data_IF_979649628519
#
_entry.id   IF_979649628519
#
_cell.length_a   1.000
_cell.length_b   1.000
_cell.length_c   1.000
_cell.angle_alpha   90.00
_cell.angle_beta   90.00
_cell.angle_gamma   90.00
#
_symmetry.space_group_name_H-M   'P 1'
#
loop_
_entity.id
_entity.type
_entity.pdbx_description
1 polymer ?
#
# COMPACT_ATOMS: atom_id res chain seq x y z
N UNK A 1 4.88 18.28 10.96
CA UNK A 1 6.14 17.93 9.82
C UNK A 1 5.28 16.46 9.40
N UNK A 2 5.97 16.01 8.09
CA UNK A 2 6.31 15.14 7.71
C UNK A 2 6.69 14.09 8.60
N UNK A 3 7.98 14.22 9.05
CA UNK A 3 8.99 14.03 9.45
C UNK A 3 8.47 13.30 11.02
N UNK A 4 7.83 14.58 11.48
CA UNK A 4 7.01 13.94 12.70
C UNK A 4 6.09 12.94 13.09
N UNK A 5 5.31 12.77 12.01
CA UNK A 5 4.23 11.38 11.38
C UNK A 5 5.21 10.35 11.45
N UNK A 6 5.96 10.37 10.42
CA UNK A 6 7.05 9.19 10.32
C UNK A 6 7.73 8.83 12.19
N UNK A 7 8.10 9.62 13.13
CA UNK A 7 8.02 9.86 13.96
C UNK A 7 7.75 8.63 15.12
N UNK A 8 6.20 9.51 14.87
CA UNK A 8 5.28 8.69 15.92
C UNK A 8 5.16 7.64 15.54
N UNK A 9 4.75 7.45 13.90
CA UNK A 9 4.42 6.17 13.67
C UNK A 9 5.57 4.73 14.17
N UNK A 10 6.81 4.84 13.56
CA UNK A 10 7.53 4.06 14.26
C UNK A 10 8.00 3.86 15.44
N UNK A 11 7.82 4.59 16.75
CA UNK A 11 7.66 4.47 17.93
C UNK A 11 6.12 4.08 18.40
N UNK A 12 5.70 3.83 17.58
CA UNK A 12 3.90 3.28 17.89
C UNK A 12 4.35 1.49 17.85
N UNK A 13 4.83 1.44 16.62
CA UNK A 13 5.07 0.08 15.93
C UNK A 13 5.76 -0.62 16.44
N UNK A 14 6.73 -0.04 17.10
CA UNK A 14 8.01 -1.11 17.69
C UNK A 14 7.45 -1.75 18.95
N UNK A 15 6.80 -1.02 19.88
CA UNK A 15 6.04 -1.98 21.46
C UNK A 15 5.46 -3.31 20.68
N UNK A 16 4.87 -2.95 19.50
CA UNK A 16 3.43 -3.85 19.24
C UNK A 16 4.51 -5.02 18.25
N UNK A 17 5.25 -4.71 17.71
CA UNK A 17 6.52 -5.42 16.86
C UNK A 17 7.14 -6.50 17.72
N UNK A 18 7.74 -5.81 18.75
CA UNK A 18 8.58 -6.36 19.96
C UNK A 18 7.44 -7.58 20.54
N UNK A 19 6.24 -7.10 20.85
CA UNK A 19 5.68 -8.48 21.55
C UNK A 19 5.19 -9.19 20.73
N UNK A 20 5.87 -9.75 19.35
CA UNK A 20 5.71 -11.03 18.46
C UNK A 20 6.82 -11.04 18.12
N UNK A 21 7.99 -10.81 18.34
CA UNK A 21 9.11 -10.99 18.20
C UNK A 21 9.58 -11.08 19.33
N UNK A 22 9.82 -10.87 20.93
CA UNK A 22 10.43 -11.55 21.51
C UNK A 22 10.00 -12.54 22.04
N UNK A 23 8.95 -13.85 22.03
CA UNK A 23 8.78 -15.08 22.08
C UNK A 23 9.08 -16.04 21.07
N UNK A 24 10.00 -15.08 19.80
CA UNK A 24 10.68 -15.90 19.19
C UNK A 24 12.27 -15.63 18.58
N UNK A 25 12.63 -14.32 19.35
CA UNK A 25 14.23 -14.10 19.72
C UNK A 25 14.86 -15.49 20.00
N UNK A 26 14.91 -16.62 20.60
CA UNK A 26 15.29 -17.15 21.77
C UNK A 26 15.48 -18.20 20.72
N UNK A 27 15.01 -18.99 19.61
CA UNK A 27 15.01 -19.97 18.85
C UNK A 27 15.65 -19.14 17.17
N UNK A 28 16.28 -18.06 16.90
CA UNK A 28 16.31 -17.18 16.06
C UNK A 28 17.45 -16.99 15.86
N UNK A 29 18.39 -18.43 14.72
CA UNK A 29 19.63 -18.52 14.03
C UNK A 29 19.72 -16.64 13.30
N UNK A 30 20.72 -15.71 13.59
CA UNK A 30 20.77 -14.86 13.17
C UNK A 30 21.99 -15.03 12.14
N UNK A 31 21.54 -15.10 10.83
CA UNK A 31 22.20 -15.50 9.62
C UNK A 31 22.75 -14.22 8.97
N UNK A 32 23.96 -13.82 8.52
CA UNK A 32 24.02 -12.74 8.25
C UNK A 32 23.07 -12.43 6.65
N UNK A 33 22.99 -13.38 6.14
CA UNK A 33 21.97 -13.79 4.78
C UNK A 33 20.88 -13.03 5.46
N UNK A 34 20.27 -13.83 6.69
CA UNK A 34 18.56 -13.01 6.95
C UNK A 34 18.65 -11.85 6.72
N UNK A 35 19.52 -11.22 7.02
CA UNK A 35 19.96 -9.66 7.62
C UNK A 35 19.84 -9.13 6.32
N UNK A 36 20.90 -8.99 5.66
CA UNK A 36 20.92 -9.05 4.09
C UNK A 36 19.67 -8.91 3.26
N UNK A 37 18.85 -10.32 3.51
CA UNK A 37 17.64 -10.06 2.78
C UNK A 37 16.54 -9.27 3.48
N UNK A 38 16.13 -8.94 4.80
CA UNK A 38 15.52 -8.15 5.27
C UNK A 38 15.94 -6.53 4.73
N UNK A 39 17.11 -6.23 4.64
CA UNK A 39 17.52 -4.73 4.32
C UNK A 39 17.16 -4.98 2.40
N UNK A 40 17.70 -5.81 1.84
CA UNK A 40 16.72 -6.07 0.68
C UNK A 40 15.72 -5.73 0.00
N UNK A 41 14.80 -6.45 0.88
CA UNK A 41 13.57 -6.41 0.70
C UNK A 41 13.22 -4.98 1.62
N UNK A 42 13.21 -4.30 2.75
CA UNK A 42 12.99 -3.27 3.29
C UNK A 42 13.19 -1.94 2.34
N UNK A 43 14.58 -1.58 1.92
CA UNK A 43 14.62 -0.65 0.75
C UNK A 43 14.68 -1.26 -0.53
N UNK A 44 14.52 -2.11 -1.39
CA UNK A 44 13.86 -2.14 -2.44
C UNK A 44 12.56 -2.41 -2.67
N UNK A 45 12.04 -3.19 -1.84
CA UNK A 45 10.92 -3.49 -1.83
C UNK A 45 9.69 -2.35 -1.63
N UNK A 46 10.15 -1.53 -0.27
CA UNK A 46 9.28 -0.22 1.05
C UNK A 46 10.29 0.90 0.26
N UNK A 47 11.37 1.34 0.35
CA UNK A 47 12.46 2.19 0.35
C UNK A 47 11.95 3.12 -0.93
N UNK A 48 12.31 2.03 -2.60
CA UNK A 48 11.90 2.63 -3.24
C UNK A 48 11.00 2.96 -4.26
N UNK A 49 10.16 2.01 -3.86
CA UNK A 49 8.41 2.26 -3.87
C UNK A 49 7.56 3.41 -3.00
N UNK A 50 8.18 4.11 -1.98
CA UNK A 50 7.84 5.36 -1.63
C UNK A 50 8.47 6.07 -1.94
N UNK A 51 9.78 6.41 -2.43
CA UNK A 51 10.34 7.59 -3.38
C UNK A 51 9.67 7.81 -4.48
N UNK A 52 9.09 6.78 -5.16
CA UNK A 52 8.49 6.28 -6.25
C UNK A 52 7.08 7.47 -6.48
N UNK A 53 6.53 6.79 -5.29
CA UNK A 53 4.52 6.99 -4.99
C UNK A 53 4.91 8.61 -4.69
N UNK A 54 6.01 9.40 -3.90
CA UNK A 54 6.35 10.45 -3.72
C UNK A 54 6.49 11.25 -4.40
N UNK A 55 7.23 10.89 -5.57
CA UNK A 55 7.79 11.26 -7.13
C UNK A 55 6.34 11.37 -8.13
N UNK A 56 5.44 10.33 -7.96
CA UNK A 56 4.01 10.58 -8.76
C UNK A 56 2.82 11.47 -7.87
N UNK A 57 2.83 11.43 -7.11
CA UNK A 57 2.38 12.52 -5.54
C UNK A 57 2.49 13.82 -6.34
N UNK A 58 3.50 14.48 -5.95
CA UNK A 58 3.96 15.54 -6.48
C UNK A 58 4.33 16.03 -8.18
N UNK A 59 4.09 15.07 -9.32
CA UNK A 59 4.21 15.28 -10.96
C UNK A 59 2.36 14.86 -11.21
N UNK A 60 1.91 13.95 -10.72
CA UNK A 60 0.77 13.39 -11.46
C UNK A 60 -1.03 13.99 -10.48
N UNK A 61 -0.63 14.57 -8.82
CA UNK A 61 -1.47 14.84 -8.62
C UNK A 61 -2.43 13.24 -7.54
N UNK A 62 -2.97 13.52 -6.44
CA UNK A 62 -3.24 12.56 -5.37
C UNK A 62 -4.00 11.68 -5.80
N UNK A 63 -4.78 11.95 -7.04
CA UNK A 63 -5.72 11.03 -7.67
C UNK A 63 -5.30 9.99 -8.11
N UNK A 64 -4.20 10.25 -9.34
CA UNK A 64 -3.61 9.53 -10.02
C UNK A 64 -2.76 8.29 -9.62
N UNK A 65 -2.16 8.95 -8.31
CA UNK A 65 -1.29 8.29 -7.24
C UNK A 65 -2.08 6.65 -7.12
N UNK A 66 -3.22 7.19 -6.17
CA UNK A 66 -4.31 6.04 -5.78
C UNK A 66 -3.87 4.65 -6.67
N UNK A 67 -4.44 5.55 -8.21
CA UNK A 67 -4.85 3.71 -8.88
C UNK A 67 -3.06 3.00 -9.13
N UNK A 68 -2.06 3.36 -8.92
CA UNK A 68 -0.86 2.49 -8.85
C UNK A 68 -1.26 1.52 -7.69
N UNK A 69 -1.85 2.06 -6.33
CA UNK A 69 -2.48 1.28 -5.59
C UNK A 69 -3.31 0.17 -5.92
N UNK A 70 -4.17 0.65 -7.27
CA UNK A 70 -5.18 -0.49 -7.49
C UNK A 70 -4.43 -1.62 -8.44
N UNK A 71 -2.89 -1.53 -8.51
CA UNK A 71 -2.39 -2.32 -9.80
C UNK A 71 -1.52 -3.19 -8.32
N UNK A 72 -1.49 -3.22 -7.29
CA UNK A 72 -1.11 -3.89 -6.73
C UNK A 72 -1.01 -5.46 -6.45
N UNK A 73 -2.57 -5.92 -6.60
CA UNK A 73 -2.55 -7.32 -6.89
C UNK A 73 -2.36 -7.85 -7.72
N UNK A 74 -1.89 -7.29 -9.10
CA UNK A 74 -1.47 -7.87 -10.57
C UNK A 74 0.19 -7.83 -9.81
N UNK A 75 0.82 -6.62 -9.56
CA UNK A 75 2.04 -6.83 -9.17
C UNK A 75 2.62 -7.92 -8.08
N UNK A 76 1.61 -8.26 -6.80
CA UNK A 76 1.89 -8.85 -6.21
C UNK A 76 1.99 -10.42 -6.66
N UNK A 77 1.14 -11.23 -7.53
CA UNK A 77 1.09 -12.54 -8.61
C UNK A 77 2.43 -12.32 -9.29
N UNK A 78 2.47 -11.09 -9.53
CA UNK A 78 4.16 -11.49 -10.86
C UNK A 78 5.24 -11.51 -10.37
N UNK A 79 5.43 -10.54 -9.02
CA UNK A 79 6.44 -11.13 -8.51
C UNK A 79 6.38 -12.34 -8.04
N UNK A 80 5.36 -12.54 -7.21
CA UNK A 80 5.44 -14.20 -6.00
C UNK A 80 5.64 -15.23 -7.63
N UNK A 81 4.89 -15.14 -8.47
CA UNK A 81 5.32 -15.81 -9.37
C UNK A 81 7.04 -15.80 -10.20
N UNK A 82 7.68 -15.02 -10.01
CA UNK A 82 8.87 -14.44 -10.99
C UNK A 82 9.82 -14.48 -10.51
N UNK A 83 9.57 -14.40 -8.83
CA UNK A 83 11.27 -14.05 -7.58
C UNK A 83 10.46 -15.57 -6.97
N UNK A 84 9.73 -15.99 -6.53
CA UNK A 84 9.41 -16.39 -5.35
C UNK A 84 8.88 -18.03 -6.13
N UNK A 85 8.75 -17.93 -7.63
CA UNK A 85 8.40 -18.94 -8.31
C UNK A 85 6.72 -19.92 -7.78
N UNK A 86 6.13 -19.10 -7.00
CA UNK A 86 4.80 -19.62 -6.76
C UNK A 86 4.46 -20.07 -7.58
N UNK A 87 3.62 -21.45 -7.51
CA UNK A 87 2.71 -21.66 -8.66
C UNK A 87 1.32 -20.81 -8.56
N UNK A 88 0.85 -20.49 -9.94
CA UNK A 88 -0.70 -19.45 -9.98
C UNK A 88 -1.53 -20.58 -9.87
N UNK A 89 -2.04 -20.72 -8.94
CA UNK A 89 -3.21 -21.65 -8.82
C UNK A 89 -4.69 -21.18 -8.98
N UNK A 90 -6.04 -21.55 -9.58
CA UNK A 90 -6.89 -20.92 -9.81
C UNK A 90 -7.81 -20.00 -8.60
N UNK A 91 -7.17 -20.73 -7.35
CA UNK A 91 -7.54 -19.69 -5.87
C UNK A 91 -7.16 -18.29 -6.35
N UNK A 92 -5.46 -18.22 -6.16
CA UNK A 92 -5.11 -16.47 -6.66
C UNK A 92 -5.84 -16.29 -7.56
N UNK A 93 -6.16 -16.79 -8.96
CA UNK A 93 -6.58 -15.83 -9.86
C UNK A 93 -7.91 -15.28 -9.37
N UNK A 94 -8.74 -16.45 -8.89
CA UNK A 94 -10.38 -15.83 -8.18
C UNK A 94 -10.07 -14.95 -7.10
N UNK A 95 -9.39 -15.02 -6.31
CA UNK A 95 -9.47 -13.66 -5.19
C UNK A 95 -8.88 -12.26 -6.16
N UNK A 96 -7.82 -12.19 -6.90
CA UNK A 96 -7.16 -11.60 -7.67
C UNK A 96 -8.48 -10.66 -8.62
N UNK A 97 -9.32 -11.95 -8.93
CA UNK A 97 -10.49 -11.04 -9.79
C UNK A 97 -11.36 -10.24 -8.92
N UNK A 98 -11.49 -10.90 -7.52
CA UNK A 98 -12.39 -10.33 -6.60
C UNK A 98 -11.96 -8.96 -6.01
N UNK A 99 -10.75 -8.57 -5.89
CA UNK A 99 -9.87 -7.69 -5.69
C UNK A 99 -10.01 -6.25 -6.29
N UNK A 100 -10.22 -6.88 -7.75
CA UNK A 100 -10.50 -6.12 -9.13
C UNK A 100 -11.43 -5.89 -9.46
N UNK A 101 -12.50 -6.24 -9.19
CA UNK A 101 -13.23 -6.49 -9.13
C UNK A 101 -14.37 -5.23 -8.22
N UNK A 102 -14.07 -5.52 -6.58
CA UNK A 102 -14.18 -4.38 -5.46
C UNK A 102 -13.49 -3.11 -5.47
N UNK A 103 -12.39 -2.81 -6.21
CA UNK A 103 -11.85 -1.61 -6.58
C UNK A 103 -12.39 -0.65 -7.73
N UNK A 104 -13.04 -2.14 -9.09
CA UNK A 104 -13.66 -1.25 -10.02
C UNK A 104 -15.07 -0.42 -9.50
N UNK A 105 -15.19 -1.10 -8.09
CA UNK A 105 -16.60 -0.62 -8.35
C UNK A 105 -16.82 0.81 -7.14
N UNK A 106 -15.65 0.56 -6.51
CA UNK A 106 -15.37 1.73 -5.61
C UNK A 106 -15.08 3.10 -6.20
N UNK A 107 -14.03 2.29 -7.25
CA UNK A 107 -13.14 3.91 -7.94
C UNK A 107 -14.17 4.17 -8.63
N UNK A 108 -15.53 4.06 -9.18
CA UNK A 108 -16.61 4.98 -9.83
C UNK A 108 -16.87 6.26 -9.45
N UNK A 109 -16.88 7.33 -10.20
CA UNK A 109 -17.05 8.90 -10.13
C UNK A 109 -18.25 8.85 -9.78
N UNK A 110 -18.59 9.34 -8.78
CA UNK A 110 -19.77 9.70 -8.33
C UNK A 110 -20.71 10.86 -9.07
N UNK A 111 -21.55 10.16 -10.13
CA UNK A 111 -22.23 11.10 -10.83
C UNK A 111 -22.26 12.86 -9.65
N UNK A 112 -21.79 13.84 -10.35
CA UNK A 112 -21.99 15.40 -9.57
C UNK A 112 -23.30 15.48 -9.13
N UNK A 113 -23.90 15.31 -7.57
CA UNK A 113 -25.03 15.92 -7.67
C UNK A 113 -25.21 17.19 -7.36
N UNK A 114 -26.22 17.50 -9.03
CA UNK A 114 -26.57 19.31 -9.40
C UNK A 114 -26.85 19.95 -7.81
N UNK A 115 -25.53 21.26 -7.99
CA UNK A 115 -25.99 21.72 -6.73
C UNK A 115 -27.33 22.33 -6.99
N UNK A 116 -28.02 21.95 -6.19
CA UNK A 116 -29.46 22.89 -5.72
C UNK A 116 -28.63 24.41 -6.08
N UNK A 117 -28.77 25.24 -6.80
CA UNK A 117 -28.70 26.87 -7.04
C UNK A 117 -30.12 27.27 -5.96
N UNK A 118 -29.48 27.67 -4.58
CA UNK A 118 -30.50 28.28 -3.94
C UNK A 118 -30.53 29.39 -4.56
N UNK A 119 -30.84 29.56 -5.52
CA UNK A 119 -31.32 31.40 -5.81
C UNK A 119 -32.16 31.98 -5.26
N UNK A 120 -31.45 33.60 -4.46
CA UNK A 120 -32.38 34.31 -4.38
C UNK A 120 -33.66 34.34 -3.44
N UNK A 121 -33.52 34.61 -2.23
CA UNK A 121 -34.59 35.35 -1.31
C UNK A 121 -33.68 35.87 0.01
N UNK A 122 -33.56 37.47 -0.16
CA UNK A 122 -33.34 38.30 1.27
C UNK A 122 -32.45 39.60 0.95
N UNK A 123 -32.39 39.79 -0.41
CA UNK A 123 -32.47 41.40 -0.28
C UNK A 123 -33.99 42.52 -0.20
N UNK A 124 -34.26 42.49 0.96
CA UNK A 124 -35.27 43.93 0.94
C UNK A 124 -35.49 44.33 2.45
#
# INVERSE_FOLDING_TARGET
>A
SPLQVGFWQLTLTLPLAATIAVPTIATTHLHLASIASIIALGAGGSGIAYLLYYYMMNTLGATRATTVTFLLPLTAVFWGATLLHEAITIPILAGMVVILLGVYLTSRPRARRPATVIEGRGAA
#
